data_IF_452042273426
#
_entry.id   IF_452042273426
#
_cell.length_a   1.000
_cell.length_b   1.000
_cell.length_c   1.000
_cell.angle_alpha   90.00
_cell.angle_beta   90.00
_cell.angle_gamma   90.00
#
_symmetry.space_group_name_H-M   'P 1'
#
loop_
_entity.id
_entity.type
_entity.pdbx_description
1 polymer ?
#
# COMPACT_ATOMS: atom_id res chain seq x y z
N UNK A 1 -5.82 -1.05 15.07
CA UNK A 1 -7.04 -0.07 13.72
C UNK A 1 -7.80 0.88 14.82
N UNK A 2 -7.67 2.02 14.63
CA UNK A 2 -8.62 3.01 15.63
C UNK A 2 -8.11 4.36 15.01
N UNK A 3 -8.58 5.35 16.15
CA UNK A 3 -8.95 6.55 16.33
C UNK A 3 -7.68 6.91 17.59
N UNK A 4 -7.47 5.98 18.17
CA UNK A 4 -6.50 6.36 18.94
C UNK A 4 -4.91 6.72 18.64
N UNK A 5 -4.49 7.94 19.90
CA UNK A 5 -3.38 8.56 19.75
C UNK A 5 -1.96 7.52 19.18
N UNK A 6 -2.20 5.99 19.80
CA UNK A 6 -1.00 5.28 19.78
C UNK A 6 -1.04 3.83 18.93
N UNK A 7 -2.32 4.32 17.82
CA UNK A 7 -2.22 3.44 16.83
C UNK A 7 -1.21 4.02 15.78
N UNK A 8 -0.51 2.92 15.08
CA UNK A 8 0.61 2.78 14.02
C UNK A 8 -0.12 2.48 12.86
N UNK A 9 -1.32 1.93 12.65
CA UNK A 9 -1.78 1.34 11.53
C UNK A 9 -3.02 2.39 11.54
N UNK A 10 -2.72 2.81 10.34
CA UNK A 10 -4.36 3.63 10.10
C UNK A 10 -4.72 2.78 8.84
N UNK A 11 -6.42 2.21 9.15
CA UNK A 11 -7.14 2.16 8.27
C UNK A 11 -7.73 2.78 6.96
N UNK A 12 -7.35 2.94 5.97
CA UNK A 12 -7.77 3.72 5.14
C UNK A 12 -9.61 4.02 4.45
N UNK A 13 -10.40 3.39 4.93
CA UNK A 13 -11.26 3.71 5.11
C UNK A 13 -12.11 2.70 4.42
N UNK A 14 -12.06 1.93 3.52
CA UNK A 14 -12.94 1.04 2.17
C UNK A 14 -12.01 -0.10 2.62
N UNK A 15 -12.83 -1.54 1.90
CA UNK A 15 -12.61 -3.00 1.81
C UNK A 15 -12.47 -3.17 0.25
N UNK A 16 -11.87 -2.41 -0.51
CA UNK A 16 -12.00 -2.29 -1.98
C UNK A 16 -10.18 -2.47 -2.17
N UNK A 17 -9.34 -2.38 -0.93
CA UNK A 17 -7.95 -2.67 -1.60
C UNK A 17 -6.97 -1.40 -2.36
N UNK A 18 -7.96 -0.18 -2.27
CA UNK A 18 -7.79 1.11 -3.00
C UNK A 18 -7.60 2.15 -2.12
N UNK A 19 -6.51 3.02 -2.01
CA UNK A 19 -6.25 4.03 -1.37
C UNK A 19 -5.83 5.47 -2.24
N UNK A 20 -5.95 6.41 -1.17
CA UNK A 20 -6.25 7.46 -2.39
C UNK A 20 -4.70 7.83 -3.04
N UNK A 21 -4.82 8.91 -4.14
CA UNK A 21 -3.63 8.69 -4.78
C UNK A 21 -2.74 9.75 -4.30
N UNK A 22 -2.96 10.57 -2.66
CA UNK A 22 -2.27 11.82 -2.39
C UNK A 22 -1.83 10.98 -0.97
N UNK A 23 -2.21 9.66 -0.66
CA UNK A 23 -1.71 8.99 0.44
C UNK A 23 -0.79 9.13 1.36
N UNK A 24 -0.36 9.69 2.46
CA UNK A 24 0.37 9.85 3.75
C UNK A 24 0.68 9.17 4.38
N UNK A 25 1.79 8.43 4.75
CA UNK A 25 2.15 7.58 5.96
C UNK A 25 2.26 8.37 7.13
N UNK A 26 1.71 9.58 7.53
CA UNK A 26 1.39 10.64 8.54
C UNK A 26 -0.03 10.71 8.81
N UNK A 27 -0.38 10.63 9.64
CA UNK A 27 -1.43 11.56 10.50
C UNK A 27 -1.14 12.98 11.53
N UNK A 28 -2.16 13.62 11.50
CA UNK A 28 -2.13 14.64 12.82
C UNK A 28 -3.11 13.97 14.04
N UNK A 29 -1.91 13.68 15.23
CA UNK A 29 -2.50 13.07 16.99
C UNK A 29 -2.10 14.16 17.67
N UNK A 30 -3.18 14.11 18.48
CA UNK A 30 -3.57 14.87 19.57
C UNK A 30 -3.34 13.81 21.17
N UNK A 31 -2.39 13.49 21.41
CA UNK A 31 -1.87 12.90 22.45
C UNK A 31 -3.34 12.88 24.00
N UNK A 32 -3.21 14.29 24.02
CA UNK A 32 -4.21 14.62 25.38
C UNK A 32 -5.92 14.27 25.19
N UNK A 33 -6.29 14.07 23.89
CA UNK A 33 -7.26 14.13 23.58
C UNK A 33 -7.43 12.27 23.41
N UNK A 34 -6.69 11.56 22.94
CA UNK A 34 -6.20 10.06 22.52
C UNK A 34 -6.82 10.21 21.09
N UNK A 35 -6.58 11.14 20.13
CA UNK A 35 -7.52 11.32 18.88
C UNK A 35 -6.33 10.79 17.78
N UNK A 36 -6.58 10.77 16.47
CA UNK A 36 -5.98 10.03 15.29
C UNK A 36 -6.43 11.02 14.35
N UNK A 37 -6.41 12.11 13.39
CA UNK A 37 -7.01 12.52 12.57
C UNK A 37 -6.30 12.62 11.09
N UNK A 38 -7.08 12.13 10.14
CA UNK A 38 -6.78 11.63 8.80
C UNK A 38 -7.75 12.77 7.79
N UNK A 39 -7.25 13.20 6.55
CA UNK A 39 -8.21 13.69 5.28
C UNK A 39 -8.53 12.57 4.93
N UNK A 40 -9.66 12.89 4.21
CA UNK A 40 -10.35 11.94 3.17
C UNK A 40 -10.10 12.35 1.55
N UNK A 41 -10.10 11.42 1.02
CA UNK A 41 -10.24 11.52 -0.81
C UNK A 41 -11.08 10.39 -1.33
N UNK A 42 -12.49 10.89 -1.46
CA UNK A 42 -13.38 9.82 -2.10
C UNK A 42 -13.76 9.06 -0.62
N UNK A 43 -13.73 8.36 -1.10
CA UNK A 43 -14.21 7.06 0.44
C UNK A 43 -12.62 6.50 0.99
N UNK A 44 -11.84 6.84 0.60
CA UNK A 44 -10.40 6.83 1.61
C UNK A 44 -10.05 7.93 2.26
N UNK A 45 -9.04 7.23 3.32
CA UNK A 45 -8.09 8.16 4.02
C UNK A 45 -7.05 8.52 3.88
N UNK A 46 -6.56 9.61 3.40
CA UNK A 46 -4.92 10.22 2.43
C UNK A 46 -4.09 10.52 3.47
N UNK A 47 -4.59 10.87 4.85
CA UNK A 47 -3.59 11.31 6.38
C UNK A 47 -2.78 12.86 5.63
N UNK A 48 -1.98 13.42 6.41
CA UNK A 48 -1.81 14.75 5.62
C UNK A 48 -0.36 14.98 5.88
N UNK A 49 0.41 15.60 4.74
CA UNK A 49 1.74 15.72 4.75
C UNK A 49 2.64 16.33 5.79
N UNK A 50 1.73 17.06 6.62
CA UNK A 50 2.27 17.84 7.80
C UNK A 50 2.02 17.15 8.87
N UNK A 51 1.95 15.78 8.88
CA UNK A 51 0.95 15.05 10.01
C UNK A 51 2.23 14.69 11.05
N UNK A 52 2.01 14.86 12.51
CA UNK A 52 3.00 14.69 13.46
C UNK A 52 3.49 13.09 14.39
N UNK A 53 2.78 12.19 13.46
CA UNK A 53 3.22 10.61 13.45
C UNK A 53 2.65 10.15 12.34
N UNK A 54 3.30 9.40 12.61
CA UNK A 54 3.75 8.09 11.26
C UNK A 54 2.85 7.06 11.61
N UNK A 55 2.32 6.98 10.76
CA UNK A 55 1.17 6.01 10.52
C UNK A 55 1.30 4.98 9.14
N UNK A 56 1.18 4.00 9.08
CA UNK A 56 1.13 3.14 8.03
C UNK A 56 -0.63 3.19 7.38
N UNK A 57 -0.63 3.23 6.42
CA UNK A 57 -1.62 3.05 5.43
C UNK A 57 -2.07 1.82 5.34
N UNK A 58 -3.28 1.45 5.24
CA UNK A 58 -3.56 0.00 5.06
C UNK A 58 -4.95 -0.15 4.73
N UNK A 59 -4.88 -0.91 3.44
CA UNK A 59 -5.69 -0.97 2.20
C UNK A 59 -6.34 -2.68 2.87
N UNK A 60 -7.30 -3.24 2.75
CA UNK A 60 -7.61 -4.15 3.18
C UNK A 60 -8.43 -5.01 1.72
N UNK A 61 -8.07 -5.86 1.40
CA UNK A 61 -9.22 -6.50 0.51
C UNK A 61 -9.77 -7.64 0.44
N UNK A 62 -10.35 -8.59 -0.11
CA UNK A 62 -10.47 -10.24 -0.40
C UNK A 62 -10.45 -10.44 -1.69
N UNK A 63 -9.35 -11.47 -1.31
CA UNK A 63 -9.45 -12.26 -2.61
C UNK A 63 -10.54 -13.18 -3.66
N UNK A 64 -11.23 -13.28 -2.47
CA UNK A 64 -12.78 -13.51 -3.17
C UNK A 64 -13.70 -12.45 -3.11
N UNK A 65 -15.51 -13.50 -3.43
CA UNK A 65 -16.36 -12.10 -3.31
C UNK A 65 -16.52 -11.91 -1.66
N UNK A 66 -16.14 -12.83 -0.76
CA UNK A 66 -16.63 -12.97 0.54
C UNK A 66 -15.51 -13.03 1.39
N UNK A 67 -15.77 -12.30 2.59
CA UNK A 67 -14.44 -12.14 3.59
C UNK A 67 -14.09 -13.83 4.38
N UNK A 68 -15.72 -14.64 3.98
CA UNK A 68 -14.99 -16.03 4.85
C UNK A 68 -15.64 -16.69 3.93
N UNK A 69 -15.04 -18.36 4.11
CA UNK A 69 -15.17 -19.42 2.86
C UNK A 69 -16.66 -19.86 3.05
N UNK A 70 -17.35 -20.14 1.83
CA UNK A 70 -18.57 -20.43 2.12
C UNK A 70 -20.03 -19.90 2.17
N UNK A 71 -19.61 -19.11 2.18
CA UNK A 71 -20.41 -17.18 2.61
C UNK A 71 -20.97 -16.82 1.12
N UNK A 72 -20.60 -16.42 0.03
CA UNK A 72 -20.49 -16.76 -1.22
C UNK A 72 -19.51 -17.41 -2.22
N UNK A 73 -19.46 -17.42 -3.37
CA UNK A 73 -18.20 -18.10 -4.25
C UNK A 73 -17.17 -18.25 -4.14
N UNK A 74 -16.48 -18.88 -3.89
CA UNK A 74 -14.73 -18.92 -3.46
C UNK A 74 -13.91 -18.92 -4.75
N UNK A 75 -15.05 -18.46 -5.46
CA UNK A 75 -13.59 -18.07 -6.67
C UNK A 75 -12.93 -17.03 -6.60
N UNK A 76 -11.42 -17.08 -7.07
CA UNK A 76 -10.51 -15.82 -6.74
C UNK A 76 -10.62 -14.96 -7.70
N UNK A 77 -10.45 -14.26 -7.50
CA UNK A 77 -10.20 -12.54 -8.41
C UNK A 77 -9.03 -12.69 -9.63
N UNK A 78 -9.21 -12.51 -10.52
CA UNK A 78 -8.30 -12.60 -11.66
C UNK A 78 -6.94 -11.57 -11.66
N UNK A 79 -6.53 -12.36 -12.07
CA UNK A 79 -4.70 -11.52 -11.83
C UNK A 79 -4.77 -10.11 -12.51
N UNK A 80 -5.93 -9.72 -12.90
CA UNK A 80 -5.99 -8.30 -13.41
C UNK A 80 -6.48 -7.54 -12.39
N UNK A 81 -7.75 -7.51 -11.88
CA UNK A 81 -8.34 -7.33 -10.48
C UNK A 81 -7.14 -7.06 -8.98
N UNK A 82 -6.13 -8.21 -8.93
CA UNK A 82 -5.57 -8.17 -7.99
C UNK A 82 -4.20 -7.21 -8.00
N UNK A 83 -3.66 -7.64 -9.69
CA UNK A 83 -2.80 -5.94 -9.74
C UNK A 83 -3.43 -4.89 -9.73
N UNK A 84 -4.15 -4.74 -9.91
CA UNK A 84 -5.34 -3.05 -9.63
C UNK A 84 -4.93 -3.05 -8.47
N UNK A 85 -6.01 -3.77 -8.10
CA UNK A 85 -5.60 -3.66 -6.32
C UNK A 85 -4.60 -3.11 -5.72
N UNK A 86 -3.37 -3.65 -5.67
CA UNK A 86 -1.80 -3.93 -6.17
C UNK A 86 -1.44 -2.31 -5.96
N UNK A 87 -1.75 -1.74 -7.30
CA UNK A 87 -1.01 -0.82 -8.03
C UNK A 87 -2.17 0.44 -7.16
N UNK A 88 -3.06 0.23 -6.75
CA UNK A 88 -4.15 1.51 -5.95
C UNK A 88 -4.02 1.13 -4.60
N UNK A 89 -3.33 0.52 -3.71
CA UNK A 89 -3.01 0.24 -2.87
C UNK A 89 -1.38 0.75 -2.84
N UNK A 90 -0.57 -0.14 -2.71
CA UNK A 90 1.04 -0.03 -2.79
C UNK A 90 1.70 1.24 -3.63
N UNK A 91 0.60 1.06 -4.76
CA UNK A 91 1.37 2.28 -5.74
C UNK A 91 1.14 3.71 -5.15
N UNK A 92 -0.16 3.81 -4.25
CA UNK A 92 -0.61 4.35 -3.89
C UNK A 92 -0.18 4.72 -2.19
N UNK A 93 1.34 4.57 -1.84
CA UNK A 93 1.61 4.38 -0.74
C UNK A 93 1.09 3.82 0.72
N UNK A 94 0.04 2.65 0.43
CA UNK A 94 -1.01 1.83 1.33
C UNK A 94 0.00 0.38 1.59
N UNK A 95 -0.19 -0.16 2.45
CA UNK A 95 -0.08 -1.89 2.66
C UNK A 95 -1.56 -2.29 2.19
N UNK A 96 -0.98 -3.37 1.47
CA UNK A 96 -2.19 -4.14 1.04
C UNK A 96 -2.48 -5.41 1.57
N UNK A 97 -3.72 -5.24 2.48
CA UNK A 97 -3.60 -6.20 3.57
C UNK A 97 -4.79 -7.36 2.63
N UNK A 98 -4.40 -8.71 1.74
CA UNK A 98 -5.39 -9.28 1.60
C UNK A 98 -6.19 -10.59 2.15
N UNK A 99 -7.23 -10.92 2.10
CA UNK A 99 -7.65 -11.44 2.81
C UNK A 99 -7.62 -12.99 2.19
N UNK A 100 -7.27 -13.86 2.30
CA UNK A 100 -7.34 -15.29 2.23
C UNK A 100 -8.18 -15.97 2.66
N UNK A 101 -9.32 -16.35 2.96
CA UNK A 101 -10.10 -17.16 3.79
C UNK A 101 -9.88 -18.53 3.67
N UNK A 102 -9.65 -19.04 5.36
CA UNK A 102 -9.19 -20.66 5.42
C UNK A 102 -10.49 -21.38 4.93
N UNK A 103 -10.57 -22.77 4.75
CA UNK A 103 -11.85 -23.30 4.56
C UNK A 103 -12.11 -24.12 5.68
N UNK A 104 -13.37 -25.13 5.74
CA UNK A 104 -13.50 -25.90 7.01
C UNK A 104 -12.45 -26.65 7.22
N UNK A 105 -11.48 -27.32 6.62
CA UNK A 105 -10.64 -28.09 6.91
C UNK A 105 -9.37 -27.36 7.58
N UNK A 106 -9.23 -26.43 7.56
CA UNK A 106 -8.22 -25.30 8.25
C UNK A 106 -7.45 -25.15 7.28
N UNK A 107 -7.48 -25.64 6.21
CA UNK A 107 -6.61 -25.19 4.43
C UNK A 107 -6.98 -23.85 4.06
N UNK A 108 -6.69 -23.75 3.11
CA UNK A 108 -7.11 -22.98 1.77
C UNK A 108 -7.55 -23.40 0.17
N UNK A 109 -8.52 -23.29 -0.11
CA UNK A 109 -8.62 -24.30 -1.67
C UNK A 109 -7.66 -23.82 -2.66
N UNK A 110 -7.33 -25.33 -3.13
CA UNK A 110 -6.48 -25.38 -4.07
C UNK A 110 -6.56 -23.98 -5.12
N UNK A 111 -7.72 -23.61 -5.65
CA UNK A 111 -8.02 -22.46 -6.39
C UNK A 111 -7.19 -20.79 -5.87
N UNK A 112 -7.51 -21.29 -4.71
CA UNK A 112 -7.42 -19.53 -3.77
C UNK A 112 -5.85 -19.74 -3.94
N UNK A 113 -5.39 -20.69 -3.39
CA UNK A 113 -3.80 -20.85 -2.92
C UNK A 113 -2.94 -20.99 -4.15
N UNK A 114 -3.52 -21.55 -5.93
CA UNK A 114 -2.80 -21.43 -6.48
C UNK A 114 -2.73 -19.31 -7.36
N UNK A 115 -3.98 -18.93 -6.73
CA UNK A 115 -4.04 -17.08 -7.32
C UNK A 115 -3.27 -16.61 -6.68
N UNK A 116 -3.17 -16.81 -5.34
CA UNK A 116 -1.79 -16.22 -4.43
C UNK A 116 -0.45 -16.59 -4.66
N UNK A 117 -0.23 -17.93 -4.89
CA UNK A 117 1.09 -18.22 -5.48
C UNK A 117 1.22 -17.21 -7.44
N UNK A 118 0.34 -17.14 -8.31
CA UNK A 118 0.18 -16.86 -8.96
C UNK A 118 0.96 -15.01 -9.03
N UNK A 119 -0.53 -14.52 -8.13
CA UNK A 119 0.09 -12.62 -7.74
C UNK A 119 1.35 -12.62 -7.26
N UNK A 120 1.82 -13.78 -6.18
CA UNK A 120 3.25 -13.06 -5.43
C UNK A 120 4.32 -13.14 -6.78
N UNK A 121 3.84 -14.47 -7.46
CA UNK A 121 5.11 -14.50 -8.77
C UNK A 121 5.07 -13.38 -9.58
N UNK A 122 3.73 -12.83 -9.83
CA UNK A 122 3.35 -11.40 -10.81
C UNK A 122 4.23 -10.47 -10.03
N UNK A 123 4.09 -10.30 -9.27
CA UNK A 123 4.40 -8.92 -8.58
C UNK A 123 5.67 -8.84 -7.95
N UNK A 124 6.40 -9.99 -8.05
CA UNK A 124 7.91 -10.45 -7.96
C UNK A 124 8.54 -9.96 -8.98
N UNK A 125 7.87 -10.27 -9.92
CA UNK A 125 8.79 -10.86 -11.34
C UNK A 125 8.59 -9.02 -12.08
N UNK A 126 7.74 -8.61 -11.39
CA UNK A 126 7.41 -6.89 -11.99
C UNK A 126 8.42 -5.72 -11.46
N UNK A 127 8.64 -6.49 -10.57
CA UNK A 127 10.10 -5.75 -9.93
C UNK A 127 11.67 -6.34 -9.39
N UNK A 128 11.71 -7.59 -10.20
CA UNK A 128 12.37 -8.03 -10.67
C UNK A 128 13.98 -7.49 -10.90
N UNK A 129 13.69 -6.89 -11.79
CA UNK A 129 14.37 -5.79 -12.67
C UNK A 129 14.63 -4.57 -12.19
N UNK A 130 15.99 -4.05 -11.46
CA UNK A 130 15.89 -2.53 -11.38
C UNK A 130 16.18 -1.70 -12.75
N UNK A 131 15.23 -1.24 -12.97
CA UNK A 131 15.22 -0.59 -14.31
C UNK A 131 16.23 0.94 -14.02
N UNK A 132 16.04 1.13 -12.40
CA UNK A 132 16.86 2.81 -12.16
C UNK A 132 18.39 1.75 -11.51
N UNK A 133 19.08 1.77 -12.99
CA UNK A 133 20.88 1.39 -12.83
C UNK A 133 21.15 2.94 -12.36
N UNK A 134 21.62 3.51 -11.34
CA UNK A 134 22.41 4.41 -11.13
C UNK A 134 23.50 5.05 -11.51
N UNK A 135 23.42 5.10 -12.84
CA UNK A 135 25.32 6.09 -13.84
C UNK A 135 24.48 7.42 -13.66
N UNK A 136 24.80 8.44 -12.33
CA UNK A 136 24.80 9.33 -12.68
C UNK A 136 23.32 10.09 -12.23
N UNK A 137 22.74 10.00 -11.39
CA UNK A 137 21.71 11.20 -10.94
C UNK A 137 21.94 11.95 -10.68
N UNK A 138 21.67 13.36 -11.23
CA UNK A 138 21.65 14.64 -10.92
C UNK A 138 20.70 15.25 -10.25
N UNK A 139 20.90 15.70 -9.21
CA UNK A 139 19.78 16.53 -8.55
C UNK A 139 19.47 17.88 -8.81
N UNK A 140 18.68 18.59 -9.03
CA UNK A 140 18.97 20.20 -10.06
C UNK A 140 19.30 20.84 -8.63
N UNK A 141 19.48 20.26 -7.40
CA UNK A 141 19.94 21.13 -6.43
C UNK A 141 21.51 21.67 -6.01
N UNK A 142 22.06 20.49 -6.55
CA UNK A 142 23.74 20.95 -6.58
C UNK A 142 24.27 20.03 -5.47
N UNK A 143 23.35 19.04 -4.75
CA UNK A 143 23.40 17.94 -3.44
C UNK A 143 24.31 16.87 -4.14
N UNK A 144 25.58 16.72 -3.49
CA UNK A 144 26.51 15.30 -4.26
C UNK A 144 25.43 14.15 -3.00
N UNK A 145 25.35 13.67 -4.22
CA UNK A 145 25.19 12.09 -4.48
C UNK A 145 23.54 11.68 -3.69
N UNK A 146 22.30 11.82 -4.86
CA UNK A 146 21.21 10.80 -5.05
C UNK A 146 21.53 9.47 -4.43
N UNK A 147 20.97 9.00 -3.87
CA UNK A 147 21.15 7.46 -3.07
C UNK A 147 20.44 6.61 -4.26
N UNK A 148 21.15 5.23 -4.38
CA UNK A 148 20.75 4.86 -5.26
C UNK A 148 18.90 4.54 -4.90
N UNK A 149 18.50 4.90 -3.57
CA UNK A 149 16.67 5.42 -3.42
C UNK A 149 16.29 6.23 -4.14
N UNK A 150 16.87 7.46 -4.24
CA UNK A 150 16.53 8.25 -5.03
C UNK A 150 16.23 8.17 -6.50
N UNK A 151 17.30 8.04 -6.50
CA UNK A 151 17.00 7.02 -8.57
C UNK A 151 15.73 5.78 -8.70
N UNK A 152 15.52 5.42 -7.56
CA UNK A 152 14.56 4.86 -7.87
C UNK A 152 13.45 5.14 -7.65
N UNK A 153 12.88 6.25 -7.31
CA UNK A 153 12.14 7.43 -7.11
C UNK A 153 12.33 7.72 -8.59
N UNK A 154 13.11 8.87 -8.86
CA UNK A 154 13.29 9.26 -10.29
C UNK A 154 12.35 8.52 -11.42
N UNK A 155 12.83 6.96 -11.40
CA UNK A 155 12.69 6.07 -12.70
C UNK A 155 10.75 5.84 -12.33
N UNK A 156 10.10 5.90 -10.82
CA UNK A 156 8.94 5.33 -10.98
C UNK A 156 8.15 7.00 -11.32
N UNK A 157 8.86 8.29 -11.56
CA UNK A 157 7.71 9.26 -11.50
C UNK A 157 8.17 9.44 -13.15
N UNK A 158 9.44 9.25 -14.06
CA UNK A 158 9.09 9.00 -15.51
C UNK A 158 8.17 7.92 -16.39
N UNK A 159 7.57 6.48 -15.39
CA UNK A 159 6.79 6.07 -15.94
C UNK A 159 5.42 6.52 -15.65
N UNK A 160 4.88 7.58 -15.00
CA UNK A 160 3.86 8.00 -14.75
C UNK A 160 3.30 7.47 -13.16
N UNK A 161 3.90 6.75 -12.46
CA UNK A 161 3.79 6.37 -10.82
C UNK A 161 4.40 7.38 -10.13
N UNK A 162 3.12 7.72 -9.27
CA UNK A 162 3.90 9.09 -8.39
C UNK A 162 4.55 8.34 -7.09
N UNK A 163 5.56 9.05 -6.89
CA UNK A 163 6.56 8.58 -6.40
C UNK A 163 6.26 8.65 -4.36
N UNK A 164 6.05 7.50 -4.18
CA UNK A 164 6.44 7.50 -2.80
C UNK A 164 7.30 7.96 -1.96
N UNK A 165 7.00 9.58 -1.15
CA UNK A 165 7.87 10.39 -0.72
C UNK A 165 8.24 9.95 0.84
N UNK A 166 8.96 9.44 0.93
CA UNK A 166 9.82 8.84 2.21
C UNK A 166 10.60 10.36 2.56
N UNK A 167 10.24 11.10 3.68
CA UNK A 167 10.75 11.86 3.71
C UNK A 167 11.69 10.80 5.37
N UNK A 168 13.16 10.70 5.45
CA UNK A 168 13.94 10.53 5.89
C UNK A 168 14.86 11.41 6.67
N UNK A 169 14.51 12.60 6.63
CA UNK A 169 14.43 13.50 7.21
C UNK A 169 14.20 13.92 8.74
N UNK A 170 14.20 13.41 9.45
CA UNK A 170 14.42 13.58 10.77
C UNK A 170 15.25 12.63 11.79
N UNK A 171 16.26 14.11 12.11
CA UNK A 171 17.22 13.99 13.24
C UNK A 171 16.40 14.55 14.37
#
# INVERSE_FOLDING_TARGET
FGAEAYTTVRWIGNELGIAGKDTWSKSKVDKNANTINSNKQGNATVGFEDGNQWTVPEADARITSGWFWGTQKNTPKTMEELSDMYFNSVGHNATLLLNVPPNNQGTVDEAILKRVEEFGKNVKESFDENLAKAEGAFGSDSSPSLSPVDAFWLNMTLLGLRPIRFNLNNN
#
